data_IF_600876520895
#
_entry.id   IF_600876520895
#
_cell.length_a   1.000
_cell.length_b   1.000
_cell.length_c   1.000
_cell.angle_alpha   90.00
_cell.angle_beta   90.00
_cell.angle_gamma   90.00
#
_symmetry.space_group_name_H-M   'P 1'
#
loop_
_entity.id
_entity.type
_entity.pdbx_description
1 polymer ?
#
# COMPACT_ATOMS: atom_id res chain seq x y z
N UNK A 1 10.42 8.27 25.74
CA UNK A 1 9.76 7.42 24.66
C UNK A 1 8.48 7.68 24.87
N UNK A 2 7.55 7.07 26.14
CA UNK A 2 6.70 6.58 26.59
C UNK A 2 5.54 8.09 26.21
N UNK A 3 6.23 8.74 26.99
CA UNK A 3 5.38 10.65 26.75
C UNK A 3 4.89 11.11 24.78
N UNK A 4 6.34 10.58 24.36
CA UNK A 4 5.75 10.76 23.09
C UNK A 4 4.58 10.21 22.15
N UNK A 5 5.14 8.84 22.21
CA UNK A 5 4.21 7.54 22.29
C UNK A 5 3.11 7.86 22.43
N UNK A 6 2.56 8.35 24.26
CA UNK A 6 1.53 8.44 24.46
C UNK A 6 0.47 9.68 23.60
N UNK A 7 1.56 10.61 23.42
CA UNK A 7 0.95 11.72 22.68
C UNK A 7 0.58 11.44 21.24
N UNK A 8 1.30 10.78 20.45
CA UNK A 8 1.10 10.27 18.82
C UNK A 8 -0.07 9.53 18.77
N UNK A 9 -0.08 8.58 19.82
CA UNK A 9 -1.82 7.49 20.61
C UNK A 9 -2.93 8.73 20.41
N UNK A 10 -2.87 9.53 21.28
CA UNK A 10 -3.88 10.84 21.67
C UNK A 10 -4.19 11.69 20.06
N UNK A 11 -3.27 11.77 19.64
CA UNK A 11 -3.58 12.46 17.78
C UNK A 11 -4.32 11.21 17.18
N UNK A 12 -4.03 9.76 16.98
CA UNK A 12 -4.76 8.78 16.31
C UNK A 12 -6.21 8.86 16.75
N UNK A 13 -6.12 8.68 17.98
CA UNK A 13 -7.55 9.23 18.48
C UNK A 13 -8.42 10.15 18.12
N UNK A 14 -7.84 10.97 18.07
CA UNK A 14 -8.41 12.75 17.68
C UNK A 14 -9.07 12.28 15.93
N UNK A 15 -7.95 12.27 15.03
CA UNK A 15 -8.13 11.69 13.74
C UNK A 15 -9.51 10.45 13.70
N UNK A 16 -8.79 9.53 14.04
CA UNK A 16 -10.00 8.45 13.94
C UNK A 16 -11.63 8.92 14.66
N UNK A 17 -12.26 9.64 15.38
CA UNK A 17 -13.22 10.73 16.12
C UNK A 17 -13.43 11.72 14.89
N UNK A 18 -12.68 12.14 14.06
CA UNK A 18 -13.10 13.22 13.52
C UNK A 18 -13.02 14.34 13.88
N UNK A 19 -12.41 14.60 15.20
CA UNK A 19 -11.70 15.58 15.93
C UNK A 19 -10.68 16.56 15.86
N UNK A 20 -9.75 15.89 15.14
CA UNK A 20 -8.46 16.74 14.90
C UNK A 20 -8.78 17.40 13.83
N UNK A 21 -7.97 18.75 14.12
CA UNK A 21 -8.13 19.90 13.03
C UNK A 21 -7.30 20.01 12.29
N UNK A 22 -7.16 19.99 11.10
CA UNK A 22 -6.09 20.18 10.11
C UNK A 22 -6.28 21.56 10.36
N UNK A 23 -4.83 22.04 9.99
CA UNK A 23 -4.46 23.83 9.49
C UNK A 23 -3.91 23.38 8.22
N UNK A 24 -4.59 24.33 7.24
CA UNK A 24 -4.16 24.33 5.65
C UNK A 24 -3.06 24.73 5.55
N UNK A 25 -2.58 25.98 6.95
CA UNK A 25 -1.56 26.69 6.67
C UNK A 25 -0.07 25.63 6.88
N UNK A 26 -0.35 24.95 7.79
CA UNK A 26 0.70 23.76 7.44
C UNK A 26 0.87 22.92 6.16
N UNK A 27 1.72 23.14 5.72
CA UNK A 27 2.51 22.48 4.30
C UNK A 27 1.95 21.22 4.15
N UNK A 28 2.11 20.44 4.96
CA UNK A 28 1.91 18.37 4.78
C UNK A 28 1.23 18.19 6.23
N UNK A 29 0.54 16.91 6.04
CA UNK A 29 0.33 15.84 6.94
C UNK A 29 0.92 16.11 8.28
N UNK A 30 2.57 15.69 7.56
CA UNK A 30 3.47 15.23 8.76
C UNK A 30 3.77 16.92 10.36
N UNK A 31 3.69 18.20 9.20
CA UNK A 31 3.31 19.55 9.97
C UNK A 31 2.81 19.45 10.93
N UNK A 32 1.17 19.19 10.04
CA UNK A 32 0.32 18.47 11.16
C UNK A 32 0.37 18.00 12.60
N UNK A 33 1.26 16.61 12.09
CA UNK A 33 1.06 16.02 13.31
C UNK A 33 2.29 16.32 14.32
N UNK A 34 2.91 16.68 14.10
CA UNK A 34 4.00 17.49 14.47
C UNK A 34 3.98 18.87 15.75
N UNK A 35 3.14 19.82 14.81
CA UNK A 35 2.52 20.69 15.37
C UNK A 35 1.51 20.43 16.58
N UNK A 36 0.82 19.45 16.46
CA UNK A 36 -0.24 19.12 17.34
C UNK A 36 0.55 18.14 18.58
N UNK A 37 1.90 17.12 18.31
CA UNK A 37 2.16 16.86 18.78
C UNK A 37 3.34 17.85 20.15
N UNK A 38 3.86 18.85 19.69
CA UNK A 38 4.42 20.16 19.94
C UNK A 38 3.42 20.34 21.39
N UNK A 39 2.53 20.93 21.12
CA UNK A 39 0.86 21.67 21.53
C UNK A 39 0.68 20.31 22.70
N UNK A 40 0.70 19.03 22.64
CA UNK A 40 0.41 18.10 23.34
C UNK A 40 1.87 17.53 24.61
N UNK A 41 2.79 17.67 23.96
CA UNK A 41 4.04 17.11 25.16
C UNK A 41 4.61 18.15 25.35
N UNK A 42 4.82 19.45 24.55
CA UNK A 42 5.79 20.30 24.85
C UNK A 42 6.94 19.92 24.53
N UNK A 43 8.01 20.74 24.64
CA UNK A 43 9.88 20.33 23.49
C UNK A 43 10.05 19.14 23.43
N UNK A 44 9.76 18.17 24.45
CA UNK A 44 9.64 16.99 24.39
C UNK A 44 9.76 16.20 23.08
N UNK A 45 8.29 16.60 22.52
CA UNK A 45 7.79 16.62 20.51
C UNK A 45 8.86 16.77 19.44
N UNK A 46 9.54 17.91 19.52
CA UNK A 46 10.57 18.30 18.97
C UNK A 46 11.91 17.02 18.65
N UNK A 47 11.81 16.48 20.12
CA UNK A 47 13.01 15.37 19.40
C UNK A 47 12.71 14.41 18.77
N UNK A 48 11.26 14.69 18.26
CA UNK A 48 11.14 13.03 17.57
C UNK A 48 11.48 13.08 16.48
N UNK A 49 12.01 14.10 15.65
CA UNK A 49 12.39 14.65 14.25
C UNK A 49 14.39 14.18 14.43
N UNK A 50 14.77 13.66 15.65
CA UNK A 50 16.51 13.30 15.75
C UNK A 50 16.59 11.71 14.90
N UNK A 51 17.59 12.25 13.94
CA UNK A 51 18.08 11.26 12.98
C UNK A 51 16.40 10.73 12.27
N UNK A 52 16.33 11.85 11.41
CA UNK A 52 14.67 11.67 10.61
C UNK A 52 14.93 12.84 9.55
N UNK A 53 14.29 12.67 8.06
CA UNK A 53 14.25 13.47 6.99
C UNK A 53 12.54 13.35 6.84
N UNK A 54 12.22 14.64 6.02
CA UNK A 54 11.10 14.50 5.92
C UNK A 54 11.30 13.42 4.50
N UNK A 55 12.28 13.49 3.36
CA UNK A 55 12.53 12.35 2.56
C UNK A 55 11.85 11.06 2.72
N UNK A 56 12.78 10.54 3.56
CA UNK A 56 12.57 9.06 3.98
C UNK A 56 11.62 8.44 4.67
N UNK A 57 11.05 9.63 5.64
CA UNK A 57 9.44 9.84 6.41
C UNK A 57 8.44 9.97 5.19
N UNK A 58 8.54 10.34 4.03
CA UNK A 58 7.47 10.29 3.31
C UNK A 58 7.78 9.22 2.16
N UNK A 59 8.90 8.76 1.98
CA UNK A 59 8.99 7.52 1.70
C UNK A 59 8.64 6.19 2.17
N UNK A 60 8.55 6.10 3.21
CA UNK A 60 8.01 4.92 4.04
C UNK A 60 6.39 5.28 4.17
N UNK A 61 6.11 6.41 4.59
CA UNK A 61 4.45 6.27 4.50
C UNK A 61 3.61 6.15 3.25
N UNK A 62 4.57 6.28 2.22
CA UNK A 62 3.98 5.71 0.63
C UNK A 62 4.34 4.17 0.77
N UNK A 63 5.06 3.78 1.06
CA UNK A 63 5.13 2.32 1.07
C UNK A 63 4.51 1.53 1.73
N UNK A 64 3.96 2.24 2.89
CA UNK A 64 3.38 1.44 3.89
C UNK A 64 1.71 1.93 3.27
N UNK A 65 1.59 2.81 2.77
CA UNK A 65 0.37 3.00 2.43
C UNK A 65 0.28 2.00 0.86
N UNK A 66 0.58 2.41 0.16
CA UNK A 66 1.04 1.19 -1.60
C UNK A 66 0.75 -0.33 -0.88
N UNK A 67 1.34 -0.57 0.18
CA UNK A 67 1.19 -2.56 0.87
C UNK A 67 -0.02 -2.17 1.08
N UNK A 68 -0.72 -1.38 2.05
CA UNK A 68 -2.19 -1.31 2.17
C UNK A 68 -3.01 -1.49 1.00
N UNK A 69 -3.24 -0.78 -0.12
CA UNK A 69 -3.81 -0.49 -1.34
C UNK A 69 -3.60 -2.13 -1.68
N UNK A 70 -2.21 -2.32 -2.29
CA UNK A 70 -2.21 -3.66 -2.15
C UNK A 70 -3.13 -5.12 -1.96
N UNK A 71 -2.43 -4.72 -0.63
CA UNK A 71 -3.29 -6.14 0.27
C UNK A 71 -4.65 -5.83 0.01
N UNK A 72 -5.54 -4.63 -0.23
CA UNK A 72 -6.55 -4.64 0.19
C UNK A 72 -7.49 -4.78 -1.32
N UNK A 73 -6.80 -4.39 -2.59
CA UNK A 73 -6.99 -4.90 -4.16
C UNK A 73 -7.12 -6.33 -4.31
N UNK A 74 -5.73 -7.34 -3.50
CA UNK A 74 -5.38 -8.78 -3.41
C UNK A 74 -6.97 -9.05 -2.84
N UNK A 75 -7.23 -8.88 -1.69
CA UNK A 75 -8.53 -9.39 -1.36
C UNK A 75 -10.13 -9.12 -1.69
N UNK A 76 -10.09 -8.11 -2.64
CA UNK A 76 -10.93 -7.54 -3.52
C UNK A 76 -11.17 -8.66 -4.84
N UNK A 77 -9.94 -8.74 -5.04
CA UNK A 77 -9.89 -9.89 -6.30
C UNK A 77 -10.18 -11.19 -6.09
N UNK A 78 -9.87 -11.64 -4.84
CA UNK A 78 -10.47 -12.76 -4.68
C UNK A 78 -12.22 -12.78 -3.96
N UNK A 79 -12.20 -12.00 -3.66
CA UNK A 79 -13.74 -12.17 -3.73
C UNK A 79 -14.76 -11.93 -5.27
N UNK A 80 -13.93 -11.04 -5.84
CA UNK A 80 -14.79 -11.51 -7.22
C UNK A 80 -14.24 -12.43 -7.48
N UNK A 81 -12.86 -13.11 -7.90
CA UNK A 81 -13.35 -14.40 -8.32
C UNK A 81 -14.00 -15.55 -7.21
N UNK A 82 -14.34 -15.27 -6.32
CA UNK A 82 -15.30 -16.20 -5.62
C UNK A 82 -16.84 -16.01 -5.84
N UNK A 83 -17.19 -15.09 -6.56
CA UNK A 83 -18.42 -14.64 -7.23
C UNK A 83 -18.28 -15.20 -8.49
N UNK A 84 -17.50 -15.11 -9.16
CA UNK A 84 -17.18 -15.60 -10.51
C UNK A 84 -17.65 -17.34 -10.35
N UNK A 85 -16.82 -17.96 -9.52
CA UNK A 85 -17.28 -19.62 -9.40
C UNK A 85 -18.71 -19.47 -8.80
N UNK A 86 -19.03 -18.89 -8.00
CA UNK A 86 -20.30 -19.35 -7.23
C UNK A 86 -20.88 -19.15 -8.10
N UNK A 87 -21.39 -17.81 -9.39
CA UNK A 87 -22.22 -18.02 -10.39
C UNK A 87 -21.85 -19.53 -11.68
N UNK A 88 -20.96 -19.61 -11.74
CA UNK A 88 -20.45 -20.85 -12.25
C UNK A 88 -20.81 -21.82 -12.00
N UNK A 89 -21.15 -22.37 -10.69
CA UNK A 89 -21.38 -23.47 -9.84
C UNK A 89 -22.85 -23.55 -9.93
N UNK A 90 -23.62 -22.52 -10.05
CA UNK A 90 -25.05 -22.66 -10.33
C UNK A 90 -25.68 -22.89 -11.26
N UNK A 91 -24.76 -22.40 -12.27
CA UNK A 91 -24.68 -22.76 -13.57
C UNK A 91 -23.97 -23.76 -14.17
N UNK A 92 -23.95 -24.40 -13.77
CA UNK A 92 -22.89 -25.80 -14.54
C UNK A 92 -23.28 -26.34 -15.88
N UNK A 93 -24.98 -26.41 -16.28
CA UNK A 93 -25.38 -27.14 -17.68
C UNK A 93 -25.27 -26.13 -18.69
N UNK A 94 -25.72 -24.71 -18.17
CA UNK A 94 -26.23 -24.01 -18.84
C UNK A 94 -25.23 -23.40 -20.43
N UNK A 95 -25.60 -23.74 -21.34
CA UNK A 95 -24.65 -23.96 -22.74
C UNK A 95 -25.12 -22.38 -23.14
N UNK A 96 -24.09 -21.19 -23.96
CA UNK A 96 -24.65 -20.77 -24.74
C UNK A 96 -23.55 -20.56 -25.81
N UNK A 97 -23.54 -19.77 -26.81
CA UNK A 97 -23.06 -19.72 -28.11
C UNK A 97 -21.91 -19.13 -27.47
N UNK A 98 -20.46 -19.74 -27.87
CA UNK A 98 -19.26 -18.78 -27.98
C UNK A 98 -18.77 -18.13 -28.97
N UNK A 99 -18.77 -16.86 -28.83
CA UNK A 99 -18.18 -15.89 -30.02
C UNK A 99 -16.85 -15.49 -30.45
N UNK A 100 -16.74 -15.93 -31.95
CA UNK A 100 -15.36 -15.08 -32.54
C UNK A 100 -16.02 -14.08 -33.49
N UNK A 101 -14.73 -12.94 -33.57
CA UNK A 101 -15.23 -11.79 -34.17
C UNK A 101 -16.82 -11.24 -34.06
N UNK A 102 -17.04 -11.26 -32.50
CA UNK A 102 -18.85 -11.55 -32.29
C UNK A 102 -19.75 -12.27 -33.08
N UNK A 103 -19.49 -13.20 -33.28
CA UNK A 103 -20.32 -14.47 -34.26
C UNK A 103 -20.36 -15.64 -33.57
N UNK A 104 -21.30 -16.22 -33.49
CA UNK A 104 -21.17 -17.61 -32.92
C UNK A 104 -20.60 -18.44 -33.43
N UNK A 105 -19.47 -19.43 -32.98
CA UNK A 105 -18.63 -20.39 -33.17
C UNK A 105 -19.55 -21.25 -32.99
N UNK A 106 -19.00 -21.96 -31.43
CA UNK A 106 -19.20 -23.11 -30.94
C UNK A 106 -19.69 -22.56 -29.44
N UNK A 107 -20.77 -23.94 -29.43
CA UNK A 107 -21.73 -24.07 -27.98
C UNK A 107 -20.48 -24.24 -27.19
N UNK A 108 -20.90 -23.41 -25.72
CA UNK A 108 -19.54 -23.55 -24.62
C UNK A 108 -20.21 -23.30 -23.04
N UNK A 109 -19.75 -24.18 -22.44
CA UNK A 109 -20.62 -23.78 -20.90
C UNK A 109 -20.46 -22.29 -20.31
N UNK A 110 -21.64 -21.75 -20.03
CA UNK A 110 -21.37 -20.32 -19.36
C UNK A 110 -20.14 -20.33 -18.28
N UNK A 111 -20.60 -21.71 -17.50
CA UNK A 111 -19.35 -21.45 -16.61
C UNK A 111 -17.99 -21.39 -16.99
N UNK A 112 -17.48 -22.16 -18.22
CA UNK A 112 -16.52 -22.14 -18.46
C UNK A 112 -15.80 -20.35 -19.37
N UNK A 113 -17.08 -19.87 -19.94
CA UNK A 113 -16.78 -18.30 -20.06
C UNK A 113 -16.67 -17.84 -19.26
N UNK A 114 -17.24 -17.48 -17.75
CA UNK A 114 -16.96 -16.98 -16.29
C UNK A 114 -15.48 -17.44 -15.77
N UNK A 115 -15.14 -18.41 -15.89
CA UNK A 115 -13.86 -18.99 -15.87
C UNK A 115 -12.92 -18.58 -16.58
N UNK A 116 -12.84 -17.78 -17.66
CA UNK A 116 -11.92 -16.92 -18.09
C UNK A 116 -11.58 -15.69 -18.02
N UNK A 117 -12.65 -15.41 -17.13
CA UNK A 117 -12.40 -13.83 -16.34
C UNK A 117 -11.73 -14.51 -15.22
N UNK A 118 -12.00 -15.62 -14.14
CA UNK A 118 -11.29 -15.84 -13.10
C UNK A 118 -10.05 -16.16 -13.79
N UNK A 119 -9.54 -16.74 -14.40
CA UNK A 119 -7.64 -16.92 -15.10
C UNK A 119 -7.53 -15.40 -15.17
N UNK A 120 -7.94 -14.79 -16.11
CA UNK A 120 -7.67 -13.30 -15.88
C UNK A 120 -7.36 -12.39 -14.91
N UNK A 121 -8.08 -12.43 -13.86
CA UNK A 121 -8.04 -12.01 -12.49
C UNK A 121 -6.86 -12.87 -11.84
N UNK A 122 -6.66 -13.58 -11.65
CA UNK A 122 -5.50 -15.17 -11.70
C UNK A 122 -4.25 -14.27 -11.99
N UNK A 123 -4.02 -13.95 -12.79
CA UNK A 123 -2.72 -12.82 -13.56
C UNK A 123 -2.23 -11.85 -12.63
N UNK A 124 -3.39 -11.30 -12.06
CA UNK A 124 -3.36 -9.79 -11.69
C UNK A 124 -2.90 -9.78 -10.33
N UNK A 125 -3.79 -10.46 -9.75
CA UNK A 125 -3.42 -11.21 -8.19
C UNK A 125 -1.52 -11.14 -8.36
N UNK A 126 -1.68 -12.45 -9.33
CA UNK A 126 -0.10 -13.17 -9.20
C UNK A 126 0.90 -11.33 -9.29
N UNK A 127 0.79 -10.87 -10.06
CA UNK A 127 1.22 -9.32 -10.59
C UNK A 127 0.81 -8.23 -9.39
N UNK A 128 -0.41 -8.60 -8.38
CA UNK A 128 -0.17 -7.60 -7.39
C UNK A 128 0.97 -8.16 -6.66
N UNK A 129 0.95 -9.78 -6.09
CA UNK A 129 1.69 -10.11 -5.20
C UNK A 129 2.85 -10.04 -5.41
N UNK A 130 3.35 -10.20 -6.53
CA UNK A 130 5.09 -9.70 -7.22
C UNK A 130 5.38 -8.09 -6.90
N UNK A 131 4.08 -7.20 -7.16
CA UNK A 131 4.79 -5.37 -6.77
C UNK A 131 4.93 -5.50 -5.64
N UNK A 132 3.86 -6.06 -4.08
CA UNK A 132 4.33 -6.19 -2.94
C UNK A 132 5.59 -6.13 -2.33
N UNK A 133 6.50 -7.22 -3.23
CA UNK A 133 7.66 -7.88 -2.57
C UNK A 133 8.28 -6.42 -2.99
N UNK A 134 8.40 -5.90 -3.96
CA UNK A 134 9.21 -4.98 -3.99
C UNK A 134 8.61 -3.47 -3.61
N UNK A 135 7.46 -3.34 -2.78
CA UNK A 135 6.62 -2.39 -2.46
C UNK A 135 7.46 -2.49 -0.71
N UNK A 136 7.93 -3.75 -1.03
CA UNK A 136 8.06 -4.21 1.04
C UNK A 136 9.76 -4.06 1.42
N UNK A 137 10.03 -2.85 1.27
CA UNK A 137 11.62 -2.47 1.42
C UNK A 137 11.33 -0.92 2.03
N UNK A 138 11.67 -0.87 3.48
CA UNK A 138 11.87 -0.16 4.48
C UNK A 138 13.09 1.05 4.33
N UNK A 139 12.41 1.83 3.93
CA UNK A 139 13.91 3.72 3.61
C UNK A 139 14.08 4.22 5.17
N UNK A 140 13.52 4.02 5.88
CA UNK A 140 13.72 4.84 7.43
C UNK A 140 15.52 4.37 7.41
N UNK A 141 15.86 5.42 7.80
CA UNK A 141 17.60 5.44 7.97
C UNK A 141 18.36 6.12 6.92
N UNK A 142 17.47 6.43 5.98
CA UNK A 142 17.97 7.18 4.88
C UNK A 142 18.09 8.33 4.54
N UNK A 143 17.43 9.17 5.81
CA UNK A 143 17.65 10.81 6.18
C UNK A 143 17.16 11.11 4.84
N UNK A 144 18.18 12.67 4.60
CA UNK A 144 17.62 13.17 3.53
C UNK A 144 18.43 13.08 2.32
N UNK A 145 19.44 12.20 2.03
CA UNK A 145 19.85 11.82 1.15
C UNK A 145 21.17 10.57 1.45
N UNK A 146 21.87 10.96 2.29
CA UNK A 146 23.44 10.21 2.84
C UNK A 146 23.09 9.04 3.59
N UNK A 147 22.19 8.93 4.58
CA UNK A 147 21.76 8.54 5.34
C UNK A 147 21.73 9.32 6.29
N UNK A 148 21.58 8.58 7.68
CA UNK A 148 21.59 9.16 9.39
C UNK A 148 23.34 9.36 9.82
N UNK A 149 23.55 10.47 10.33
CA UNK A 149 24.94 10.26 11.69
C UNK A 149 24.58 9.71 12.70
N UNK A 150 23.71 8.93 13.02
CA UNK A 150 23.40 8.34 14.42
C UNK A 150 23.13 6.58 14.32
N UNK A 151 23.43 5.96 15.14
CA UNK A 151 23.70 4.60 14.97
C UNK A 151 22.14 4.07 15.31
N UNK A 152 21.27 4.16 14.33
CA UNK A 152 19.91 3.70 14.78
C UNK A 152 20.09 2.39 14.09
N UNK A 153 19.24 1.45 14.52
CA UNK A 153 18.58 0.11 14.09
C UNK A 153 18.10 -0.15 13.03
N UNK A 154 18.10 -0.35 11.60
CA UNK A 154 17.57 -0.21 10.76
C UNK A 154 16.51 -2.15 10.96
N UNK A 155 17.12 -2.73 11.18
CA UNK A 155 16.81 -4.11 11.02
C UNK A 155 15.20 -4.36 12.24
N UNK A 156 15.61 -3.27 13.20
CA UNK A 156 14.93 -3.04 14.22
C UNK A 156 13.18 -2.31 13.65
N UNK A 157 13.62 -1.27 12.85
CA UNK A 157 12.90 -0.74 12.41
C UNK A 157 11.97 -1.22 10.97
N UNK A 158 13.09 -2.39 10.66
CA UNK A 158 12.17 -3.07 9.17
C UNK A 158 11.34 -3.91 10.70
N UNK A 159 11.47 -4.87 11.30
CA UNK A 159 10.41 -5.49 12.14
C UNK A 159 9.13 -4.61 12.35
N UNK A 160 9.43 -3.92 13.29
CA UNK A 160 8.54 -2.99 14.19
C UNK A 160 7.31 -1.84 13.31
N UNK A 161 7.93 -2.15 11.86
CA UNK A 161 7.01 -1.59 11.18
C UNK A 161 6.17 -2.47 9.99
N UNK A 162 6.96 -4.28 10.04
CA UNK A 162 5.99 -5.42 9.06
C UNK A 162 6.68 -4.98 7.96
N UNK A 163 8.10 -4.37 7.84
CA UNK A 163 8.58 -4.92 6.18
C UNK A 163 9.96 -6.04 6.75
N UNK A 164 9.94 -7.07 5.01
CA UNK A 164 10.62 -8.03 5.18
C UNK A 164 12.52 -7.59 4.65
N UNK A 165 12.39 -5.97 3.73
CA UNK A 165 13.67 -5.71 3.57
C UNK A 165 14.24 -4.35 3.86
N UNK A 166 15.49 -3.99 3.86
CA UNK A 166 15.97 -2.35 4.36
C UNK A 166 16.54 -2.22 2.54
N UNK A 167 16.06 -0.61 2.41
CA UNK A 167 16.87 -0.48 1.10
C UNK A 167 18.57 -0.34 1.26
N UNK A 168 18.77 -0.63 0.02
CA UNK A 168 20.53 -0.72 0.10
C UNK A 168 21.06 0.35 0.02
N UNK A 169 20.60 1.76 -0.53
CA UNK A 169 21.41 2.95 -1.18
C UNK A 169 20.20 4.26 -0.53
N UNK A 170 20.55 5.32 0.11
CA UNK A 170 19.91 6.06 0.73
C UNK A 170 19.52 7.05 -0.66
N UNK A 171 19.91 7.23 -1.25
CA UNK A 171 19.81 8.13 -2.56
C UNK A 171 18.96 7.60 -3.20
N UNK A 172 18.67 6.45 -3.58
CA UNK A 172 18.10 5.37 -3.82
C UNK A 172 16.90 5.34 -3.02
N UNK A 173 16.49 4.77 -2.02
CA UNK A 173 15.37 4.87 -0.85
C UNK A 173 14.75 6.05 -0.82
N UNK A 174 14.99 7.31 -1.15
CA UNK A 174 14.32 8.49 -1.05
C UNK A 174 13.99 9.07 -2.33
N UNK A 175 14.50 8.48 -3.38
CA UNK A 175 13.87 8.88 -4.63
C UNK A 175 13.38 7.93 -5.66
N UNK A 176 12.96 6.80 -5.31
CA UNK A 176 12.74 5.82 -5.96
C UNK A 176 10.56 6.18 -6.18
N UNK A 177 10.31 5.82 -6.59
CA UNK A 177 8.97 5.82 -6.94
C UNK A 177 8.72 4.36 -8.30
N UNK A 178 9.18 3.38 -8.26
CA UNK A 178 8.89 2.76 -9.18
C UNK A 178 7.49 1.18 -8.29
N UNK A 179 7.90 1.51 -6.92
CA UNK A 179 6.90 0.76 -6.58
C UNK A 179 5.61 1.36 -6.73
N UNK A 180 5.27 2.89 -6.72
CA UNK A 180 3.99 3.96 -7.47
C UNK A 180 3.76 3.11 -8.70
N UNK A 181 4.33 2.93 -9.79
CA UNK A 181 4.83 3.02 -10.95
C UNK A 181 4.15 1.76 -11.26
N UNK A 182 4.75 0.72 -10.72
CA UNK A 182 4.31 -0.83 -10.98
C UNK A 182 2.74 -0.76 -10.04
N UNK A 183 2.52 -0.35 -9.45
CA UNK A 183 1.05 -0.51 -8.99
C UNK A 183 0.16 0.27 -9.86
N UNK A 184 0.28 1.48 -10.04
CA UNK A 184 -0.61 1.68 -11.29
C UNK A 184 -0.38 1.04 -12.62
N UNK A 185 0.76 0.39 -12.76
CA UNK A 185 0.57 -0.35 -14.25
C UNK A 185 0.00 -1.49 -14.24
N UNK A 186 0.02 -2.26 -12.80
CA UNK A 186 -0.71 -3.79 -12.37
C UNK A 186 -2.33 -3.33 -12.83
N UNK A 187 -2.57 -2.13 -11.70
CA UNK A 187 -3.83 -1.76 -11.72
C UNK A 187 -4.54 -1.24 -13.06
N UNK A 188 -3.86 -1.10 -13.81
CA UNK A 188 -4.49 -0.16 -15.46
C UNK A 188 -4.51 -1.90 -16.22
N UNK A 189 -3.71 -3.05 -15.88
CA UNK A 189 -3.51 -3.67 -16.78
C UNK A 189 -5.30 -4.76 -16.09
N UNK A 190 -5.25 -5.19 -14.97
CA UNK A 190 -6.51 -5.12 -14.40
C UNK A 190 -7.78 -4.79 -14.70
N UNK A 191 -7.62 -3.62 -14.99
CA UNK A 191 -8.92 -2.77 -15.67
C UNK A 191 -9.25 -2.90 -16.92
N UNK A 192 -8.10 -3.20 -17.68
CA UNK A 192 -8.45 -3.75 -19.25
C UNK A 192 -9.18 -4.72 -19.34
N UNK A 193 -9.61 -6.04 -18.15
CA UNK A 193 -9.71 -7.27 -17.94
C UNK A 193 -11.39 -7.08 -17.72
#
# INVERSE_FOLDING_TARGET
>A
AEVITEGLASIAEEIEQGKFQFNPELEDIHMNIEARLLEKVGEVGGKLHTARSRNDQVALDLRLFTKEAISSTLAKLREFQQALISLAEANKGVIMPGYTHLQPAQPVLLAHHLLAYFEMLQRDINRFSDCLKRTDVMPLGSGAIAGVAYNIDRDFLARELGFGQISQNSIDAVSDRDFVVEYEAVASLCMMH
#
